data_IF_845949208779
#
_entry.id   IF_845949208779
#
_cell.length_a   1.000
_cell.length_b   1.000
_cell.length_c   1.000
_cell.angle_alpha   90.00
_cell.angle_beta   90.00
_cell.angle_gamma   90.00
#
_symmetry.space_group_name_H-M   'P 1'
#
loop_
_entity.id
_entity.type
_entity.pdbx_description
1 polymer ?
#
# COMPACT_ATOMS: atom_id res chain seq x y z
N UNK A 1 9.63 24.86 19.12
CA UNK A 1 9.23 25.21 18.09
C UNK A 1 10.43 24.72 16.68
N UNK A 2 10.12 24.51 16.12
CA UNK A 2 11.28 23.82 15.01
C UNK A 2 11.72 25.34 14.02
N UNK A 3 12.93 25.45 13.68
CA UNK A 3 13.19 26.78 13.24
C UNK A 3 12.73 26.61 11.56
N UNK A 4 12.92 25.29 10.97
CA UNK A 4 12.12 25.15 9.61
C UNK A 4 11.10 23.77 9.82
N UNK A 5 10.59 24.31 9.11
CA UNK A 5 9.31 23.01 8.36
C UNK A 5 9.22 22.28 6.87
N UNK A 6 9.57 21.08 6.59
CA UNK A 6 9.31 20.57 5.51
C UNK A 6 7.90 20.29 5.02
N UNK A 7 7.31 20.96 4.33
CA UNK A 7 6.33 20.60 3.47
C UNK A 7 6.12 20.29 1.96
N UNK A 8 5.20 19.71 1.97
CA UNK A 8 4.33 19.26 0.51
C UNK A 8 2.83 19.16 -0.02
N UNK A 9 2.87 19.62 -1.52
CA UNK A 9 1.42 19.86 -2.48
C UNK A 9 1.32 18.98 -2.97
N UNK A 10 0.43 18.22 -3.08
CA UNK A 10 -0.53 17.31 -4.15
C UNK A 10 -1.34 17.79 -4.91
N UNK A 11 -1.42 17.92 -6.44
CA UNK A 11 -2.57 18.27 -7.09
C UNK A 11 -3.11 17.41 -7.29
N UNK A 12 -4.46 16.97 -7.02
CA UNK A 12 -5.12 15.97 -7.73
C UNK A 12 -5.46 16.57 -9.61
N UNK A 13 -5.57 17.57 -9.67
CA UNK A 13 -5.67 17.84 -10.87
C UNK A 13 -4.60 17.11 -12.29
N UNK A 14 -3.43 16.92 -11.60
CA UNK A 14 -2.49 16.34 -12.37
C UNK A 14 -2.24 15.01 -12.15
N UNK A 15 -2.61 14.39 -10.86
CA UNK A 15 -2.10 13.07 -10.38
C UNK A 15 -2.88 12.00 -11.76
N UNK A 16 -2.28 11.34 -11.94
CA UNK A 16 -2.61 10.34 -13.13
C UNK A 16 -2.61 8.96 -12.18
N UNK A 17 -2.55 8.90 -11.14
CA UNK A 17 -2.04 7.35 -10.56
C UNK A 17 -0.97 6.55 -11.46
N UNK A 18 -0.19 7.19 -11.72
CA UNK A 18 0.75 5.63 -12.94
C UNK A 18 1.56 4.98 -11.40
N UNK A 19 1.68 4.99 -10.06
CA UNK A 19 2.21 4.46 -9.11
C UNK A 19 3.57 4.71 -9.18
N UNK A 20 4.31 6.14 -10.28
CA UNK A 20 5.86 6.17 -10.24
C UNK A 20 6.44 6.42 -8.96
N UNK A 21 5.58 7.48 -8.34
CA UNK A 21 5.92 7.32 -6.51
C UNK A 21 6.13 6.80 -5.65
N UNK A 22 5.10 5.80 -5.42
CA UNK A 22 5.11 4.35 -5.06
C UNK A 22 6.53 3.73 -5.22
N UNK A 23 6.83 3.19 -6.83
CA UNK A 23 7.50 2.43 -6.91
C UNK A 23 9.17 3.11 -6.78
N UNK A 24 9.17 4.49 -6.71
CA UNK A 24 10.56 5.45 -6.62
C UNK A 24 10.92 5.43 -4.99
N UNK A 25 9.38 5.07 -4.15
CA UNK A 25 9.95 5.27 -2.55
C UNK A 25 10.39 4.01 -2.09
N UNK A 26 9.56 2.57 -2.76
CA UNK A 26 9.61 1.21 -2.76
C UNK A 26 11.08 0.61 -2.82
N UNK A 27 11.74 1.21 -4.31
CA UNK A 27 12.76 1.20 -4.27
C UNK A 27 14.03 1.41 -3.83
N UNK A 28 13.90 2.45 -3.23
CA UNK A 28 15.04 3.26 -2.59
C UNK A 28 15.30 3.04 -0.99
N UNK A 29 14.07 2.88 -0.36
CA UNK A 29 13.93 2.87 0.95
C UNK A 29 13.32 1.31 1.75
N UNK A 30 12.35 0.84 1.01
CA UNK A 30 12.21 -0.25 1.36
C UNK A 30 12.04 -1.75 0.75
N UNK A 31 13.35 -2.14 -0.05
CA UNK A 31 13.97 -3.32 -0.48
C UNK A 31 14.37 -3.96 0.26
N UNK A 32 14.74 -3.75 1.72
CA UNK A 32 14.66 -5.14 2.60
C UNK A 32 14.14 -6.11 2.89
N UNK A 33 14.03 -6.91 3.71
CA UNK A 33 13.59 -8.46 3.94
C UNK A 33 12.69 -7.84 4.95
N UNK A 34 10.96 -7.84 5.34
CA UNK A 34 10.21 -7.89 6.81
C UNK A 34 9.28 -6.55 5.82
N UNK A 35 10.03 -6.01 5.01
CA UNK A 35 9.32 -4.67 4.31
C UNK A 35 8.52 -4.39 3.01
N UNK A 36 8.22 -6.05 2.88
CA UNK A 36 7.81 -6.27 1.16
C UNK A 36 6.46 -5.21 1.14
N UNK A 37 5.69 -5.64 2.43
CA UNK A 37 4.13 -5.34 2.34
C UNK A 37 4.54 -3.34 2.44
N UNK A 38 5.55 -2.71 2.98
CA UNK A 38 5.10 -1.26 3.35
C UNK A 38 5.46 -0.72 2.08
N UNK A 39 4.79 0.46 1.93
CA UNK A 39 4.42 1.03 0.66
C UNK A 39 4.17 2.89 1.60
N UNK A 40 5.37 2.92 1.88
CA UNK A 40 5.49 4.87 2.78
C UNK A 40 4.92 5.83 2.05
N UNK A 41 4.97 5.81 0.33
CA UNK A 41 4.48 6.45 -0.56
C UNK A 41 3.80 5.45 -1.39
N UNK A 42 2.19 5.52 -1.10
CA UNK A 42 1.07 4.94 -1.54
C UNK A 42 0.54 5.85 -2.53
N UNK A 43 -0.36 5.46 -3.51
CA UNK A 43 -1.64 6.00 -4.16
C UNK A 43 -2.53 5.05 -4.43
N UNK A 44 -4.12 5.32 -3.85
CA UNK A 44 -4.87 5.23 -3.76
C UNK A 44 -6.40 5.68 -5.02
N UNK A 45 -7.36 4.56 -5.16
CA UNK A 45 -8.48 5.44 -5.52
C UNK A 45 -9.27 5.90 -4.87
N UNK A 46 -9.82 7.22 -4.76
CA UNK A 46 -11.11 7.45 -3.88
C UNK A 46 -11.84 7.85 -5.27
N UNK A 47 -13.63 7.19 -4.43
CA UNK A 47 -13.54 6.88 -3.59
C UNK A 47 -13.49 5.08 -3.05
N UNK A 48 -12.61 4.86 -1.84
CA UNK A 48 -12.05 2.97 -2.09
C UNK A 48 -11.64 3.20 -0.80
N UNK A 49 -11.60 2.16 -0.09
CA UNK A 49 -11.06 1.14 1.16
C UNK A 49 -9.59 1.70 1.79
N UNK A 50 -8.60 2.21 0.56
CA UNK A 50 -7.60 2.81 0.99
C UNK A 50 -6.31 1.52 1.63
N UNK A 51 -5.26 2.06 1.46
CA UNK A 51 -3.98 1.05 2.29
C UNK A 51 -3.55 1.53 3.44
N UNK A 52 -3.28 0.66 4.82
CA UNK A 52 -3.69 -0.56 4.66
C UNK A 52 -5.57 -0.56 4.79
N UNK A 53 -6.16 -1.55 4.21
CA UNK A 53 -7.68 -1.21 3.81
C UNK A 53 -8.31 -0.73 5.50
N UNK A 54 -9.40 0.48 5.09
CA UNK A 54 -10.15 0.87 5.92
C UNK A 54 -9.44 1.66 7.16
N UNK A 55 -8.23 2.11 6.57
CA UNK A 55 -7.38 3.25 7.73
C UNK A 55 -7.90 4.22 7.88
N UNK A 56 -8.94 4.90 7.27
CA UNK A 56 -9.90 5.91 7.97
C UNK A 56 -10.50 6.16 8.53
N UNK A 57 -10.84 4.77 9.17
CA UNK A 57 -11.54 3.86 10.39
C UNK A 57 -10.70 3.94 11.47
N UNK A 58 -9.15 3.80 11.19
CA UNK A 58 -8.61 2.88 12.32
C UNK A 58 -8.28 3.90 13.46
N UNK A 59 -8.83 4.94 13.76
CA UNK A 59 -8.58 5.81 15.03
C UNK A 59 -7.67 6.61 15.22
N UNK A 60 -7.18 6.64 16.12
CA UNK A 60 -5.74 7.41 16.82
C UNK A 60 -5.76 8.62 16.38
N UNK A 61 -5.05 9.63 16.79
CA UNK A 61 -4.70 11.15 16.84
C UNK A 61 -5.44 11.62 18.06
N UNK A 62 -6.05 12.91 17.91
CA UNK A 62 -6.79 13.69 19.57
C UNK A 62 -8.21 13.62 19.04
N UNK A 63 -8.74 13.92 20.50
CA UNK A 63 -9.95 14.31 20.70
C UNK A 63 -10.60 15.53 20.36
N UNK A 64 -11.85 15.69 20.30
CA UNK A 64 -12.42 16.68 19.21
C UNK A 64 -11.49 18.67 19.79
N UNK A 65 -11.41 18.20 20.63
CA UNK A 65 -11.10 19.50 21.96
C UNK A 65 -9.61 19.52 22.18
N UNK A 66 -9.32 18.49 21.64
CA UNK A 66 -7.47 18.14 21.23
C UNK A 66 -6.99 17.83 22.63
N UNK A 67 -7.94 17.64 23.82
CA UNK A 67 -7.00 17.42 25.08
C UNK A 67 -6.02 16.01 25.10
N UNK A 68 -6.66 14.99 24.85
CA UNK A 68 -6.17 13.72 25.15
C UNK A 68 -5.95 13.30 23.59
N UNK A 69 -5.61 11.82 23.73
CA UNK A 69 -4.64 10.86 22.52
C UNK A 69 -6.48 9.80 22.47
N UNK A 70 -6.51 9.72 21.63
CA UNK A 70 -8.03 8.72 21.41
C UNK A 70 -6.81 7.01 21.01
N UNK A 71 -7.11 6.27 21.07
CA UNK A 71 -6.57 5.00 20.91
C UNK A 71 -7.00 4.66 19.25
N UNK A 72 -5.85 4.15 18.67
CA UNK A 72 -6.11 3.79 17.36
C UNK A 72 -6.10 1.88 17.05
N UNK A 73 -6.18 1.38 16.49
CA UNK A 73 -6.40 -0.15 16.32
C UNK A 73 -4.98 -0.42 15.77
N UNK A 74 -4.16 -1.35 15.70
CA UNK A 74 -3.41 -1.90 14.85
C UNK A 74 -4.02 -2.27 13.57
N UNK A 75 -3.47 -2.26 12.16
CA UNK A 75 -4.57 -3.08 10.83
C UNK A 75 -4.03 -4.31 10.64
N UNK A 76 -4.71 -5.38 10.68
CA UNK A 76 -3.92 -6.90 10.90
C UNK A 76 -3.41 -6.99 9.23
N UNK A 77 -2.95 -7.73 9.43
CA UNK A 77 -1.45 -7.87 8.50
C UNK A 77 -1.67 -7.79 6.70
N UNK A 78 -3.18 -9.23 7.06
CA UNK A 78 -3.61 -9.27 5.99
C UNK A 78 -4.57 -7.51 5.16
N UNK A 79 -4.41 -6.91 5.77
CA UNK A 79 -5.41 -5.35 5.42
C UNK A 79 -4.32 -4.85 4.53
N UNK A 80 -2.75 -4.85 4.55
CA UNK A 80 -1.74 -4.34 3.92
C UNK A 80 -1.26 -5.26 2.36
N UNK A 81 -1.96 -6.33 2.40
CA UNK A 81 -1.94 -7.70 1.09
C UNK A 81 -0.34 -8.61 1.74
N UNK A 82 -0.40 -8.79 1.05
CA UNK A 82 0.79 -9.88 0.69
C UNK A 82 1.40 -9.73 -0.50
N UNK A 83 2.66 -9.94 -0.72
CA UNK A 83 3.26 -10.18 -2.02
C UNK A 83 2.84 -11.91 -1.81
N UNK A 84 2.53 -12.49 -3.28
CA UNK A 84 2.19 -13.78 -3.31
C UNK A 84 3.41 -14.31 -4.85
N UNK A 85 4.43 -15.03 -4.92
CA UNK A 85 5.46 -15.40 -5.94
C UNK A 85 4.92 -16.10 -6.92
N UNK A 86 5.00 -15.49 -7.76
CA UNK A 86 4.56 -16.19 -9.25
C UNK A 86 5.31 -17.58 -9.75
N UNK A 87 4.65 -18.66 -10.71
CA UNK A 87 5.31 -19.72 -10.75
C UNK A 87 6.22 -19.43 -11.78
N UNK A 88 7.59 -18.80 -11.58
CA UNK A 88 8.55 -18.47 -12.78
C UNK A 88 9.08 -19.94 -13.08
N UNK A 89 9.43 -21.07 -12.30
CA UNK A 89 10.40 -21.79 -12.33
C UNK A 89 9.20 -23.06 -13.11
N UNK A 90 8.20 -23.27 -12.83
CA UNK A 90 7.36 -24.18 -13.78
C UNK A 90 6.95 -23.83 -14.62
N UNK A 91 6.70 -22.66 -15.03
CA UNK A 91 6.69 -22.22 -16.43
C UNK A 91 7.79 -21.94 -17.61
N UNK A 92 8.78 -21.46 -16.88
CA UNK A 92 9.98 -21.15 -17.93
C UNK A 92 11.55 -22.25 -18.20
N UNK A 93 11.35 -23.34 -16.93
CA UNK A 93 12.29 -23.44 -16.78
C UNK A 93 12.11 -25.27 -16.39
N UNK A 94 11.22 -25.95 -16.05
CA UNK A 94 10.79 -26.80 -15.71
C UNK A 94 10.00 -28.06 -16.61
N UNK A 95 9.88 -27.28 -18.04
CA UNK A 95 8.97 -27.78 -19.46
C UNK A 95 7.54 -28.22 -19.05
N UNK A 96 7.31 -27.63 -18.21
CA UNK A 96 6.01 -27.50 -17.80
C UNK A 96 4.53 -27.24 -19.00
N UNK A 97 3.32 -27.47 -18.82
CA UNK A 97 2.28 -25.94 -19.69
C UNK A 97 1.33 -25.74 -19.11
N UNK A 98 1.88 -25.47 -17.68
CA UNK A 98 1.51 -24.41 -17.14
C UNK A 98 1.57 -22.62 -17.33
N UNK A 99 0.52 -22.14 -16.99
CA UNK A 99 0.67 -20.72 -17.53
C UNK A 99 1.08 -20.10 -16.05
N UNK A 100 1.63 -18.71 -16.66
CA UNK A 100 2.33 -17.71 -15.42
C UNK A 100 1.06 -17.87 -14.10
N UNK A 101 0.82 -17.76 -13.05
CA UNK A 101 -0.13 -16.82 -12.13
C UNK A 101 0.78 -17.00 -11.05
N UNK A 102 0.49 -16.31 -9.96
CA UNK A 102 0.33 -16.34 -8.72
C UNK A 102 0.31 -18.10 -7.68
N UNK A 103 1.36 -18.23 -7.12
CA UNK A 103 1.10 -19.67 -6.41
C UNK A 103 0.07 -19.79 -5.48
N UNK A 104 -0.79 -18.89 -5.37
CA UNK A 104 -2.22 -19.14 -4.82
C UNK A 104 -3.10 -17.64 -4.82
N UNK A 105 -4.12 -17.77 -4.56
CA UNK A 105 -4.71 -16.76 -4.86
C UNK A 105 -4.56 -15.24 -4.00
N UNK A 106 -4.98 -14.58 -4.95
CA UNK A 106 -5.10 -12.90 -3.82
C UNK A 106 -6.46 -12.89 -3.60
N UNK A 107 -6.09 -12.48 -2.28
CA UNK A 107 -7.92 -11.94 -1.88
C UNK A 107 -7.56 -10.56 -1.08
N UNK A 108 -6.15 -9.88 -1.02
CA UNK A 108 -6.67 -8.87 -0.63
C UNK A 108 -5.15 -7.83 -1.45
N UNK A 109 -5.06 -6.80 -1.25
CA UNK A 109 -3.86 -5.92 -2.07
C UNK A 109 -3.98 -4.59 -2.06
N UNK A 110 -2.53 -3.99 -1.96
CA UNK A 110 -2.19 -2.54 -2.13
C UNK A 110 -3.13 -2.13 -3.75
N UNK A 111 -4.01 -1.08 -3.91
CA UNK A 111 -4.31 -0.93 -5.00
C UNK A 111 -4.92 -2.34 -5.59
N UNK A 112 -5.75 -2.58 -4.81
CA UNK A 112 -7.01 -4.15 -5.27
C UNK A 112 -7.97 -3.27 -5.94
N UNK A 113 -8.51 -2.36 -5.70
CA UNK A 113 -9.70 -1.38 -5.96
C UNK A 113 -9.33 -0.47 -6.98
N UNK A 114 -8.41 -0.63 -8.09
CA UNK A 114 -7.78 0.45 -8.68
C UNK A 114 -9.16 0.79 -9.88
N UNK A 115 -9.27 1.68 -10.28
CA UNK A 115 -10.22 2.29 -11.11
C UNK A 115 -11.51 1.83 -10.93
N UNK A 116 -12.25 1.03 -9.72
CA UNK A 116 -13.51 0.38 -9.83
C UNK A 116 -14.79 1.25 -8.94
N UNK A 117 -14.28 2.81 -8.85
CA UNK A 117 -15.04 3.35 -8.82
C UNK A 117 -15.92 4.48 -9.74
#
# INVERSE_FOLDING_TARGET
MTERQVAMVIDLNKCIGCQACTAACKSLWTDEPGQEYMLWNNVETKPGPGYPRYWEEGGGGWNEDGTALKPGVLPPKEDHGEEIPLNFDEVYFKGTQEILKQEREMGKGSNYDEDTS
#
